data_IF_681893941298
#
_entry.id   IF_681893941298
#
_cell.length_a   1.000
_cell.length_b   1.000
_cell.length_c   1.000
_cell.angle_alpha   90.00
_cell.angle_beta   90.00
_cell.angle_gamma   90.00
#
_symmetry.space_group_name_H-M   'P 1'
#
loop_
_entity.id
_entity.type
_entity.pdbx_description
1 polymer ?
#
# COMPACT_ATOMS: atom_id res chain seq x y z
N UNK A 1 -16.66 -14.10 15.96
CA UNK A 1 -16.81 -13.45 14.36
C UNK A 1 -16.39 -13.67 13.49
N UNK A 2 -16.64 -14.24 12.62
CA UNK A 2 -16.08 -14.67 11.41
C UNK A 2 -16.48 -13.99 10.08
N UNK A 3 -15.12 -13.64 9.41
CA UNK A 3 -15.38 -13.13 8.12
C UNK A 3 -14.96 -13.43 7.05
N UNK A 4 -15.54 -14.18 6.26
CA UNK A 4 -15.28 -15.00 4.90
C UNK A 4 -15.65 -14.37 3.40
N UNK A 5 -15.27 -13.84 2.60
CA UNK A 5 -15.39 -13.78 0.89
C UNK A 5 -15.19 -15.38 0.56
N UNK A 6 -16.34 -16.29 -0.25
CA UNK A 6 -16.28 -17.39 -0.91
C UNK A 6 -15.57 -18.04 0.28
N UNK A 7 -14.25 -18.50 -0.51
CA UNK A 7 -13.26 -19.72 0.24
C UNK A 7 -12.32 -18.63 1.19
N UNK A 8 -12.24 -17.64 1.31
CA UNK A 8 -10.93 -16.50 2.17
C UNK A 8 -11.73 -15.92 3.00
N UNK A 9 -11.27 -16.65 4.48
CA UNK A 9 -11.33 -15.63 5.69
C UNK A 9 -10.33 -14.57 5.96
N UNK A 10 -10.84 -13.67 6.72
CA UNK A 10 -10.31 -12.42 7.53
C UNK A 10 -9.76 -12.89 8.33
N UNK A 11 -8.94 -13.06 9.07
CA UNK A 11 -7.90 -13.44 10.13
C UNK A 11 -7.13 -11.98 10.69
N UNK A 12 -5.56 -12.22 11.20
CA UNK A 12 -5.15 -11.34 11.85
C UNK A 12 -4.33 -10.47 11.06
N UNK A 13 -4.57 -10.03 9.91
CA UNK A 13 -3.32 -9.77 9.47
C UNK A 13 -2.88 -10.35 7.89
N UNK A 14 -3.47 -11.09 7.70
CA UNK A 14 -3.99 -12.05 6.19
C UNK A 14 -3.44 -10.80 4.82
N UNK A 15 -3.48 -11.41 3.81
CA UNK A 15 -3.26 -10.26 2.81
C UNK A 15 -4.36 -10.72 1.86
N UNK A 16 -5.42 -10.18 1.45
CA UNK A 16 -6.87 -10.09 0.86
C UNK A 16 -6.63 -9.48 -0.64
N UNK A 17 -6.70 -10.35 -1.84
CA UNK A 17 -6.45 -9.78 -2.63
C UNK A 17 -8.23 -8.51 -3.07
N UNK A 18 -8.37 -7.42 -3.60
CA UNK A 18 -9.13 -6.58 -3.67
C UNK A 18 -10.64 -7.50 -4.30
N UNK A 19 -9.73 -8.06 -5.50
CA UNK A 19 -10.81 -8.66 -6.53
C UNK A 19 -11.86 -9.73 -5.50
N UNK A 20 -11.23 -10.14 -4.62
CA UNK A 20 -11.93 -11.13 -3.64
C UNK A 20 -12.92 -10.41 -2.94
N UNK A 21 -12.55 -8.86 -2.07
CA UNK A 21 -14.13 -8.36 -1.83
C UNK A 21 -14.77 -7.49 -3.10
N UNK A 22 -14.64 -8.35 -4.46
CA UNK A 22 -15.99 -7.68 -5.33
C UNK A 22 -17.75 -7.56 -4.70
N UNK A 23 -17.54 -8.88 -4.05
CA UNK A 23 -18.90 -9.68 -3.39
C UNK A 23 -18.90 -9.03 -1.95
N UNK A 24 -20.07 -9.22 -1.20
CA UNK A 24 -20.28 -8.76 0.05
C UNK A 24 -19.72 -10.50 0.54
N UNK A 25 -19.43 -10.39 1.75
CA UNK A 25 -18.75 -11.24 2.91
C UNK A 25 -19.82 -12.40 3.42
N UNK A 26 -19.60 -13.32 3.96
CA UNK A 26 -20.31 -14.26 5.04
C UNK A 26 -19.98 -13.58 6.06
N UNK A 27 -21.12 -13.14 6.92
CA UNK A 27 -20.47 -12.99 8.27
C UNK A 27 -21.39 -14.18 9.35
N UNK A 28 -20.30 -14.76 10.10
CA UNK A 28 -20.96 -15.61 11.46
C UNK A 28 -20.68 -14.52 12.72
N UNK A 29 -21.60 -14.46 13.44
CA UNK A 29 -21.54 -13.49 14.37
C UNK A 29 -22.16 -14.94 15.21
N UNK A 30 -21.40 -15.01 16.51
CA UNK A 30 -21.86 -15.89 17.52
C UNK A 30 -22.53 -15.20 18.30
N UNK A 31 -24.02 -16.41 18.52
CA UNK A 31 -25.14 -15.16 20.00
C UNK A 31 -24.67 -15.53 21.20
N UNK A 32 -23.94 -14.35 21.78
CA UNK A 32 -23.70 -14.33 23.31
C UNK A 32 -24.99 -13.72 24.51
N UNK A 33 -26.32 -13.16 23.56
CA UNK A 33 -27.49 -13.56 24.48
C UNK A 33 -28.08 -11.96 23.94
N UNK A 34 -29.32 -11.58 24.59
CA UNK A 34 -30.37 -10.80 24.03
C UNK A 34 -28.95 -9.34 23.64
N UNK A 35 -29.89 -8.65 23.10
CA UNK A 35 -29.41 -7.13 21.69
C UNK A 35 -28.98 -7.38 20.74
N UNK A 36 -27.91 -6.37 19.89
CA UNK A 36 -28.12 -6.08 18.97
C UNK A 36 -26.97 -6.06 18.29
N UNK A 37 -26.06 -5.87 17.37
CA UNK A 37 -24.98 -5.88 16.94
C UNK A 37 -24.80 -4.92 15.74
N UNK A 38 -23.69 -4.45 15.78
CA UNK A 38 -23.52 -2.99 14.47
C UNK A 38 -22.20 -3.72 14.35
N UNK A 39 -22.16 -3.80 12.76
CA UNK A 39 -20.30 -4.61 11.98
C UNK A 39 -20.35 -3.02 11.31
N UNK A 40 -18.96 -2.73 11.29
CA UNK A 40 -18.34 -1.88 10.35
C UNK A 40 -17.22 -2.04 9.72
N UNK A 41 -17.01 -2.26 8.57
CA UNK A 41 -15.74 -2.89 7.35
C UNK A 41 -14.89 -1.41 7.13
N UNK A 42 -13.95 -1.09 6.93
CA UNK A 42 -13.04 0.20 7.08
C UNK A 42 -11.92 -0.01 6.57
N UNK A 43 -11.36 0.72 6.15
CA UNK A 43 -10.07 1.20 5.25
C UNK A 43 -9.24 1.83 5.86
N UNK A 44 -8.21 1.84 6.65
CA UNK A 44 -7.37 3.09 7.61
C UNK A 44 -6.78 3.58 6.75
N UNK A 45 -5.99 3.30 5.52
CA UNK A 45 -5.33 3.83 4.79
C UNK A 45 -5.69 4.32 3.66
N UNK A 46 -7.15 4.19 2.99
CA UNK A 46 -7.96 4.34 1.83
C UNK A 46 -8.27 5.91 1.69
N UNK A 47 -8.25 6.63 2.22
CA UNK A 47 -8.65 8.35 2.08
C UNK A 47 -7.42 9.19 1.05
N UNK A 48 -8.03 9.40 0.09
CA UNK A 48 -6.96 10.05 -0.70
C UNK A 48 -6.97 11.78 -1.02
N UNK A 49 -8.16 12.12 -0.12
CA UNK A 49 -8.20 13.90 0.33
C UNK A 49 -7.54 14.32 1.31
N UNK A 50 -8.33 14.02 2.63
CA UNK A 50 -7.15 14.04 3.88
C UNK A 50 -6.74 13.17 4.62
N UNK A 51 -5.71 13.59 5.58
CA UNK A 51 -4.82 12.75 6.18
C UNK A 51 -5.84 12.04 7.45
N UNK A 52 -7.12 12.39 7.51
CA UNK A 52 -7.96 12.41 9.24
C UNK A 52 -9.50 11.68 7.96
N UNK A 53 -9.52 10.78 8.86
CA UNK A 53 -10.61 9.93 8.81
C UNK A 53 -10.44 8.49 7.82
N UNK A 54 -11.23 7.79 7.75
CA UNK A 54 -10.97 5.90 7.27
C UNK A 54 -11.96 6.26 6.56
N UNK A 55 -11.69 5.29 5.05
CA UNK A 55 -13.09 4.74 3.88
C UNK A 55 -13.96 3.63 4.58
N UNK A 56 -14.99 3.89 4.81
CA UNK A 56 -15.90 2.76 5.35
C UNK A 56 -16.79 1.91 4.23
N UNK A 57 -15.86 1.01 4.01
CA UNK A 57 -16.67 -0.17 2.69
C UNK A 57 -18.49 -0.35 3.41
N UNK A 58 -18.25 -0.48 4.35
CA UNK A 58 -19.76 -1.45 4.89
C UNK A 58 -20.47 -0.83 5.73
N UNK A 59 -21.41 -0.83 6.34
CA UNK A 59 -21.89 -0.14 7.74
C UNK A 59 -23.18 -0.85 7.97
N UNK A 60 -23.34 -1.81 8.62
CA UNK A 60 -24.37 -2.43 9.24
C UNK A 60 -24.91 -2.52 10.31
N UNK A 61 -26.10 -1.78 11.03
CA UNK A 61 -26.44 -1.36 12.39
C UNK A 61 -27.46 -2.17 12.48
N UNK A 62 -28.15 -2.35 14.05
CA UNK A 62 -29.04 -2.82 14.63
C UNK A 62 -28.91 -4.24 14.39
N UNK A 63 -28.29 -5.27 13.76
CA UNK A 63 -28.17 -6.79 13.51
C UNK A 63 -29.04 -7.29 14.94
N UNK A 64 -30.19 -7.77 14.98
CA UNK A 64 -30.72 -8.72 15.86
C UNK A 64 -29.60 -9.72 16.56
N UNK A 65 -28.90 -10.14 17.80
CA UNK A 65 -28.50 -11.50 18.47
C UNK A 65 -29.05 -12.85 17.71
N UNK A 66 -27.75 -13.67 17.23
CA UNK A 66 -28.13 -14.98 16.49
C UNK A 66 -28.84 -14.73 15.08
N UNK A 67 -29.15 -13.62 14.48
CA UNK A 67 -29.47 -13.91 13.38
C UNK A 67 -28.43 -12.96 12.50
N UNK A 68 -28.60 -13.43 10.83
CA UNK A 68 -28.00 -13.18 9.79
C UNK A 68 -27.91 -11.11 9.39
N UNK A 69 -26.56 -11.37 9.09
CA UNK A 69 -26.49 -9.46 8.91
C UNK A 69 -27.59 -8.82 7.86
N UNK A 70 -28.27 -9.92 7.35
CA UNK A 70 -29.66 -9.30 6.36
C UNK A 70 -30.69 -8.78 7.17
N UNK A 71 -30.80 -8.93 8.00
CA UNK A 71 -31.71 -8.88 9.29
C UNK A 71 -31.03 -7.77 9.90
N UNK A 72 -30.17 -6.51 10.02
CA UNK A 72 -29.77 -5.44 10.48
C UNK A 72 -29.97 -4.53 9.14
N UNK A 73 -29.92 -3.18 9.66
CA UNK A 73 -29.97 -1.92 8.73
C UNK A 73 -29.01 -1.80 8.39
N UNK A 74 -28.83 -1.59 6.90
CA UNK A 74 -27.46 -1.30 6.29
C UNK A 74 -27.62 0.07 6.02
N UNK A 75 -26.89 1.27 6.50
CA UNK A 75 -26.52 1.93 6.41
C UNK A 75 -25.69 2.89 5.23
N UNK A 76 -24.48 1.78 5.40
CA UNK A 76 -23.34 2.49 4.11
C UNK A 76 -23.44 1.06 3.70
N UNK A 77 -23.95 1.23 2.09
CA UNK A 77 -23.78 -0.11 1.21
C UNK A 77 -23.07 -0.31 0.64
N UNK A 78 -22.69 -2.02 0.63
CA UNK A 78 -21.18 -2.43 0.64
C UNK A 78 -20.58 -2.15 -0.75
N UNK A 79 -19.62 -1.41 -0.84
CA UNK A 79 -18.13 -1.31 -1.41
C UNK A 79 -17.05 -2.56 -1.50
N UNK A 80 -16.70 -2.68 -2.45
CA UNK A 80 -15.51 -3.78 -2.56
C UNK A 80 -14.11 -2.58 -2.05
N UNK A 81 -13.13 -3.37 -1.17
CA UNK A 81 -11.91 -2.50 -1.07
C UNK A 81 -11.24 -2.27 -1.96
N UNK A 82 -10.57 -0.47 -1.99
CA UNK A 82 -10.01 0.27 -2.89
C UNK A 82 -8.84 0.72 -2.89
N UNK A 83 -8.01 -0.43 -2.47
CA UNK A 83 -6.66 0.52 -2.63
C UNK A 83 -5.31 0.66 -3.77
N UNK A 84 -5.25 1.98 -3.64
CA UNK A 84 -4.84 2.65 -4.81
C UNK A 84 -3.52 2.12 -5.25
N UNK A 85 -3.58 2.10 -6.53
CA UNK A 85 -2.14 1.76 -7.21
C UNK A 85 -1.06 2.50 -6.73
N UNK A 86 0.07 2.23 -6.04
CA UNK A 86 1.20 2.19 -5.34
C UNK A 86 1.23 3.08 -4.23
N UNK A 87 0.15 2.70 -3.34
CA UNK A 87 -0.04 3.59 -1.99
C UNK A 87 0.92 2.09 -1.51
N UNK A 88 0.53 0.93 -1.64
CA UNK A 88 1.48 -0.02 -1.19
C UNK A 88 -0.22 -0.98 -0.49
N UNK A 89 0.48 -1.39 0.97
CA UNK A 89 -0.76 -2.78 1.37
C UNK A 89 -1.56 -1.71 2.40
N UNK A 90 -2.76 -1.32 2.14
CA UNK A 90 -3.70 -0.78 2.83
C UNK A 90 -4.30 -1.59 3.79
N UNK A 91 -4.91 -1.09 5.20
CA UNK A 91 -5.15 -2.08 6.70
C UNK A 91 -6.70 -1.83 6.41
N UNK A 92 -7.11 -2.84 6.09
CA UNK A 92 -8.46 -3.11 6.17
C UNK A 92 -9.03 -4.23 7.81
N UNK A 93 -9.82 -3.37 8.57
CA UNK A 93 -10.34 -3.28 9.79
C UNK A 93 -11.88 -3.72 9.60
N UNK A 94 -12.14 -4.71 10.50
CA UNK A 94 -13.63 -4.97 11.06
C UNK A 94 -14.10 -4.93 12.25
N UNK A 95 -14.72 -4.27 12.47
CA UNK A 95 -15.16 -4.07 13.59
C UNK A 95 -16.76 -4.57 14.10
N UNK A 96 -16.77 -5.26 15.33
CA UNK A 96 -18.29 -5.54 16.04
C UNK A 96 -18.46 -4.68 16.88
N UNK A 97 -19.73 -4.18 17.36
CA UNK A 97 -20.04 -3.47 18.26
C UNK A 97 -21.30 -3.93 18.62
N UNK A 98 -21.58 -4.26 20.01
CA UNK A 98 -22.74 -5.04 20.71
C UNK A 98 -23.69 -3.82 21.69
N UNK A 99 -24.85 -3.65 21.46
CA UNK A 99 -25.75 -2.55 22.14
C UNK A 99 -27.10 -3.26 22.37
N UNK A 100 -27.71 -2.93 23.93
CA UNK A 100 -28.63 -3.18 23.97
C UNK A 100 -30.49 -3.11 23.68
N UNK A 101 -29.70 -1.27 23.01
CA UNK A 101 -31.01 -0.49 22.49
C UNK A 101 -30.54 -0.21 21.18
N UNK A 102 -32.03 -0.07 20.19
CA UNK A 102 -32.06 0.29 18.93
C UNK A 102 -31.18 1.96 18.20
N UNK A 103 -30.32 1.65 17.56
CA UNK A 103 -29.37 2.69 17.60
C UNK A 103 -29.66 3.43 16.25
N UNK A 104 -30.30 4.62 16.23
CA UNK A 104 -30.57 5.44 15.19
C UNK A 104 -29.33 6.07 14.08
N UNK A 105 -28.28 5.47 13.55
CA UNK A 105 -27.55 5.70 12.31
C UNK A 105 -28.21 6.24 11.01
N UNK A 106 -29.73 6.89 11.09
CA UNK A 106 -29.88 6.92 9.13
C UNK A 106 -29.37 8.56 9.10
N UNK A 107 -28.90 9.21 9.88
CA UNK A 107 -27.93 10.68 9.70
C UNK A 107 -26.38 10.31 8.91
N UNK A 108 -25.98 9.21 9.58
CA UNK A 108 -24.59 8.69 8.92
C UNK A 108 -25.06 8.28 7.19
N UNK A 109 -25.87 8.29 6.47
CA UNK A 109 -26.22 7.30 5.16
C UNK A 109 -25.02 8.66 4.39
N UNK A 110 -24.60 7.74 3.27
CA UNK A 110 -23.85 8.68 2.37
C UNK A 110 -25.13 9.12 1.43
N UNK A 111 -24.62 10.29 1.08
CA UNK A 111 -25.59 11.25 0.53
C UNK A 111 -25.15 10.90 -1.33
N UNK A 112 -24.45 10.11 -1.84
CA UNK A 112 -24.12 10.06 -3.12
C UNK A 112 -23.31 8.21 -2.74
N UNK A 113 -23.28 7.65 -4.45
CA UNK A 113 -22.11 6.68 -4.23
C UNK A 113 -20.65 7.41 -4.38
N UNK A 114 -20.23 8.55 -4.32
CA UNK A 114 -18.40 8.86 -4.10
C UNK A 114 -18.16 8.57 -3.16
N UNK A 115 -16.86 8.19 -2.97
CA UNK A 115 -15.84 7.82 -2.00
C UNK A 115 -16.00 8.86 -0.77
N UNK A 116 -15.88 10.35 -1.05
CA UNK A 116 -16.39 11.25 0.00
C UNK A 116 -17.14 11.48 1.08
N UNK A 117 -18.22 10.70 0.44
CA UNK A 117 -19.37 10.40 1.16
C UNK A 117 -18.73 9.46 2.21
N UNK A 118 -18.27 8.70 2.24
CA UNK A 118 -17.83 7.58 2.76
C UNK A 118 -16.93 7.55 3.91
N UNK A 119 -16.28 9.04 3.82
CA UNK A 119 -15.53 9.32 4.83
C UNK A 119 -15.71 9.67 6.31
N UNK A 120 -15.64 8.79 7.40
CA UNK A 120 -15.71 9.21 8.50
C UNK A 120 -14.43 8.63 9.35
N UNK A 121 -14.36 9.78 10.65
CA UNK A 121 -13.66 9.18 11.67
C UNK A 121 -14.64 8.30 12.41
N UNK A 122 -14.11 7.28 12.46
CA UNK A 122 -14.84 6.04 13.26
C UNK A 122 -14.61 6.24 14.90
N UNK A 123 -13.49 6.81 15.17
CA UNK A 123 -13.64 7.44 16.39
C UNK A 123 -14.29 8.27 17.06
N UNK A 124 -14.28 9.39 16.45
CA UNK A 124 -15.87 10.38 16.75
C UNK A 124 -16.80 9.77 16.69
N UNK A 125 -16.75 9.02 15.68
CA UNK A 125 -18.79 8.07 15.67
C UNK A 125 -18.64 7.18 16.92
N UNK A 126 -17.39 6.60 17.81
CA UNK A 126 -17.58 5.54 18.54
C UNK A 126 -17.97 6.56 19.84
N UNK A 127 -17.06 8.08 19.97
CA UNK A 127 -17.39 8.63 21.17
C UNK A 127 -18.79 9.35 21.31
N UNK A 128 -19.33 9.56 20.16
CA UNK A 128 -21.27 10.11 19.93
C UNK A 128 -21.89 9.63 20.87
N UNK A 129 -21.46 7.43 20.17
CA UNK A 129 -22.35 5.98 20.96
C UNK A 129 -21.75 5.40 22.31
N UNK A 130 -20.55 5.90 22.72
CA UNK A 130 -20.05 5.70 23.75
C UNK A 130 -20.13 4.82 25.04
N UNK A 131 -21.64 5.11 25.19
CA UNK A 131 -22.67 4.94 26.33
C UNK A 131 -23.27 3.53 25.75
N UNK A 132 -23.60 3.37 24.29
CA UNK A 132 -24.88 2.39 24.31
C UNK A 132 -23.33 1.30 23.44
N UNK A 133 -22.49 1.88 22.18
CA UNK A 133 -21.48 0.78 21.91
C UNK A 133 -20.74 0.15 23.08
N UNK A 134 -20.62 -1.07 22.89
CA UNK A 134 -19.48 -2.01 23.73
C UNK A 134 -18.50 -2.71 22.38
N UNK A 135 -17.21 -2.36 21.89
CA UNK A 135 -16.51 -2.74 21.04
C UNK A 135 -16.79 -4.47 21.66
N UNK A 136 -17.20 -5.49 20.84
CA UNK A 136 -16.85 -7.00 20.98
C UNK A 136 -16.08 -7.97 20.17
N UNK A 137 -15.79 -7.77 18.99
CA UNK A 137 -14.74 -8.24 18.40
C UNK A 137 -14.21 -7.42 17.43
N UNK A 138 -12.93 -7.64 16.70
CA UNK A 138 -12.17 -6.72 15.57
C UNK A 138 -10.90 -8.07 15.05
N UNK A 139 -11.46 -7.30 13.85
CA UNK A 139 -10.75 -8.89 12.53
C UNK A 139 -9.58 -7.81 11.70
N UNK A 140 -8.97 -8.11 11.44
CA UNK A 140 -8.26 -7.18 10.33
C UNK A 140 -7.19 -8.06 9.29
N UNK A 141 -7.35 -7.23 7.70
CA UNK A 141 -6.42 -7.51 7.08
C UNK A 141 -5.64 -6.77 6.43
N UNK A 142 -4.92 -7.23 5.56
CA UNK A 142 -4.20 -6.05 4.06
C UNK A 142 -4.60 -6.41 3.04
N UNK A 143 -4.85 -5.53 2.26
CA UNK A 143 -5.31 -5.74 1.00
C UNK A 143 -4.01 -4.96 0.01
N UNK A 144 -3.47 -5.68 -1.12
CA UNK A 144 -3.00 -4.85 -2.55
C UNK A 144 -3.98 -4.30 -3.27
N UNK A 145 -3.36 -2.83 -4.38
CA UNK A 145 -4.00 -3.02 -5.17
C UNK A 145 -4.23 -3.68 -6.52
N UNK A 146 -5.00 -4.21 -7.20
CA UNK A 146 -5.39 -4.95 -8.49
C UNK A 146 -5.98 -4.16 -9.51
N UNK A 147 -6.04 -4.91 -10.61
CA UNK A 147 -6.92 -4.47 -12.15
C UNK A 147 -8.33 -3.89 -11.43
N UNK A 148 -9.40 -5.01 -10.56
CA UNK A 148 -10.75 -4.88 -9.86
C UNK A 148 -10.91 -3.42 -9.47
N UNK A 149 -9.83 -2.75 -8.73
CA UNK A 149 -9.76 -1.74 -7.89
C UNK A 149 -10.10 -0.35 -8.44
N UNK A 150 -9.32 -0.35 -10.27
CA UNK A 150 -9.74 0.47 -11.23
C UNK A 150 -11.12 0.02 -11.98
N UNK A 151 -11.91 -1.01 -12.25
CA UNK A 151 -13.58 -0.76 -12.66
C UNK A 151 -14.36 -0.81 -11.32
N UNK A 152 -14.26 -0.87 -10.56
CA UNK A 152 -14.38 -0.22 -9.14
C UNK A 152 -14.73 1.43 -8.70
N UNK A 153 -13.51 1.82 -8.95
CA UNK A 153 -13.40 3.68 -9.01
C UNK A 153 -14.08 3.77 -10.09
N UNK A 154 -14.05 3.21 -11.21
CA UNK A 154 -14.55 3.94 -12.84
C UNK A 154 -16.55 4.27 -12.54
N UNK A 155 -17.06 2.56 -11.87
CA UNK A 155 -18.20 2.75 -11.37
C UNK A 155 -18.61 3.75 -10.66
N UNK A 156 -18.05 4.37 -9.37
CA UNK A 156 -18.27 5.66 -8.58
C UNK A 156 -18.12 6.60 -9.30
N UNK A 157 -17.29 7.14 -10.68
CA UNK A 157 -17.21 8.17 -11.22
C UNK A 157 -15.75 8.58 -11.31
N UNK A 158 -15.04 7.93 -10.19
CA UNK A 158 -13.71 8.38 -9.93
C UNK A 158 -12.75 8.09 -11.22
N UNK A 159 -11.55 8.44 -11.66
CA UNK A 159 -10.49 7.90 -12.20
C UNK A 159 -9.72 7.16 -11.30
N UNK A 160 -8.94 6.36 -11.46
CA UNK A 160 -7.66 5.33 -11.09
C UNK A 160 -6.82 6.45 -10.83
N UNK A 161 -6.42 6.66 -9.68
CA UNK A 161 -5.12 7.04 -9.45
C UNK A 161 -4.31 6.49 -9.34
N UNK A 162 -2.73 7.24 -10.01
CA UNK A 162 -2.06 6.54 -9.65
C UNK A 162 -0.76 7.32 -8.62
N UNK A 163 -0.20 6.64 -7.86
CA UNK A 163 1.18 6.71 -6.97
C UNK A 163 2.39 6.26 -6.94
N UNK A 164 3.28 6.98 -6.98
CA UNK A 164 4.61 6.82 -7.01
C UNK A 164 5.67 7.25 -5.99
N UNK A 165 6.25 6.40 -5.46
CA UNK A 165 7.02 6.78 -4.09
C UNK A 165 8.29 7.20 -4.65
N UNK A 166 7.97 9.01 -3.93
CA UNK A 166 8.86 9.37 -4.56
C UNK A 166 10.39 9.68 -3.33
N UNK A 167 11.25 9.17 -3.70
CA UNK A 167 12.72 8.85 -2.68
C UNK A 167 13.13 10.49 -2.39
N UNK A 168 13.58 10.02 -1.22
CA UNK A 168 13.96 11.84 -1.03
C UNK A 168 15.54 12.44 -2.06
N UNK A 169 15.31 13.20 -2.31
CA UNK A 169 17.02 13.10 -3.13
C UNK A 169 18.40 13.26 -2.29
N UNK A 170 19.38 12.46 -2.63
CA UNK A 170 20.35 12.33 -2.03
C UNK A 170 21.13 13.66 -1.21
N UNK A 171 21.13 13.33 0.41
CA UNK A 171 22.10 15.13 0.86
C UNK A 171 23.16 15.23 -0.08
N UNK A 172 23.34 16.49 -1.03
CA UNK A 172 24.39 16.67 -1.35
C UNK A 172 25.28 18.11 -1.10
N UNK A 173 26.20 18.01 -0.26
CA UNK A 173 27.19 19.05 0.55
C UNK A 173 27.76 19.95 -0.63
N UNK A 174 27.40 20.99 0.21
CA UNK A 174 28.32 22.06 -0.98
C UNK A 174 29.43 22.07 -1.11
N UNK A 175 29.49 22.44 -2.54
CA UNK A 175 31.32 22.04 -2.77
C UNK A 175 32.14 22.97 -2.71
N UNK A 176 33.38 22.66 -1.69
CA UNK A 176 34.57 23.42 -1.43
C UNK A 176 35.32 23.67 -2.50
N UNK A 177 36.11 25.31 -2.91
CA UNK A 177 37.07 24.69 -3.37
C UNK A 177 38.31 23.88 -3.03
N UNK A 178 38.25 24.39 -1.49
CA UNK A 178 39.66 23.72 -0.64
C UNK A 178 38.74 22.41 0.53
N UNK A 179 38.35 21.28 0.04
CA UNK A 179 37.90 20.49 1.33
C UNK A 179 39.26 20.34 1.79
N UNK A 180 39.21 20.81 3.60
CA UNK A 180 40.04 20.07 4.80
C UNK A 180 40.26 18.64 4.64
N UNK A 181 39.58 18.10 4.28
CA UNK A 181 40.39 16.70 4.01
C UNK A 181 39.83 15.97 2.80
N UNK A 182 40.28 15.52 2.01
CA UNK A 182 40.65 14.85 0.79
C UNK A 182 39.43 13.85 0.24
N UNK A 183 38.63 14.76 -0.47
CA UNK A 183 37.51 14.27 -1.23
C UNK A 183 37.69 13.19 -2.19
N UNK A 184 37.20 12.26 -2.24
CA UNK A 184 37.55 11.51 -3.94
C UNK A 184 36.79 12.13 -4.32
N UNK A 185 37.36 12.54 -6.00
CA UNK A 185 37.00 13.23 -7.08
C UNK A 185 35.71 12.11 -7.79
N UNK A 186 35.25 11.22 -7.77
CA UNK A 186 34.69 10.50 -8.44
C UNK A 186 32.91 10.80 -7.72
N UNK A 187 32.88 11.33 -6.58
CA UNK A 187 31.70 12.05 -6.07
C UNK A 187 30.60 12.97 -6.54
N UNK A 188 31.67 13.57 -7.45
CA UNK A 188 30.88 14.91 -8.22
C UNK A 188 30.36 14.01 -9.56
N UNK A 189 28.80 13.94 -9.52
CA UNK A 189 28.36 13.42 -10.68
C UNK A 189 28.64 13.89 -12.05
N UNK A 190 28.29 12.92 -12.94
CA UNK A 190 28.58 12.59 -14.39
C UNK A 190 27.74 11.47 -14.94
N UNK A 191 26.72 11.95 -14.52
CA UNK A 191 25.17 10.72 -14.86
C UNK A 191 25.29 10.74 -16.03
N UNK A 192 25.79 11.98 -17.30
CA UNK A 192 26.17 11.56 -18.54
C UNK A 192 27.09 10.70 -18.78
N UNK A 193 28.18 10.37 -18.17
CA UNK A 193 29.08 9.48 -18.48
C UNK A 193 28.80 7.86 -18.43
N UNK A 194 27.74 7.60 -17.32
CA UNK A 194 27.12 6.35 -17.60
C UNK A 194 26.38 6.08 -18.37
N UNK A 195 25.41 6.81 -19.10
CA UNK A 195 24.61 6.75 -20.61
C UNK A 195 25.63 6.59 -21.62
N UNK A 196 26.60 7.36 -21.61
CA UNK A 196 27.38 7.53 -22.47
C UNK A 196 28.36 5.80 -23.03
N UNK A 197 28.26 5.56 -21.76
CA UNK A 197 29.02 4.24 -21.68
C UNK A 197 28.27 3.05 -21.64
N UNK A 198 27.11 3.12 -21.47
CA UNK A 198 25.79 2.48 -21.69
C UNK A 198 25.67 2.29 -23.31
N UNK A 199 25.73 3.93 -23.86
CA UNK A 199 25.70 3.55 -25.63
C UNK A 199 26.79 2.60 -26.16
N UNK A 200 27.64 3.27 -25.74
CA UNK A 200 28.88 2.43 -26.35
C UNK A 200 28.76 0.76 -26.29
N UNK A 201 28.86 0.41 -24.95
CA UNK A 201 28.41 -1.25 -25.04
C UNK A 201 27.65 -2.10 -25.41
N UNK A 202 26.23 -1.38 -25.79
CA UNK A 202 25.49 -2.05 -26.76
C UNK A 202 26.16 -2.17 -28.50
N UNK A 203 25.92 -2.74 -29.02
CA UNK A 203 26.11 -3.05 -30.10
C UNK A 203 24.68 -3.23 -30.62
N UNK A 204 24.86 -3.52 -32.33
CA UNK A 204 22.93 -3.57 -32.91
C UNK A 204 22.49 -4.58 -32.69
N UNK A 205 23.23 -6.00 -33.03
CA UNK A 205 22.71 -7.07 -33.04
C UNK A 205 23.41 -7.86 -30.93
N UNK A 206 23.56 -7.10 -30.53
CA UNK A 206 24.15 -7.55 -29.28
C UNK A 206 24.05 -6.91 -27.66
N UNK A 207 23.33 -7.19 -26.73
CA UNK A 207 23.04 -7.08 -25.11
C UNK A 207 24.00 -7.16 -24.80
N UNK A 208 24.93 -6.13 -24.39
CA UNK A 208 26.24 -6.27 -23.16
C UNK A 208 25.99 -7.20 -22.08
N UNK A 209 26.87 -8.19 -21.90
CA UNK A 209 26.53 -9.58 -20.76
C UNK A 209 27.42 -9.00 -19.35
N UNK A 210 27.03 -9.28 -18.57
CA UNK A 210 27.49 -8.91 -17.61
C UNK A 210 28.62 -9.89 -16.92
N UNK A 211 30.28 -9.56 -16.43
CA UNK A 211 30.77 -10.04 -16.43
C UNK A 211 31.11 -11.08 -15.21
N UNK A 212 31.18 -12.18 -14.96
CA UNK A 212 31.24 -13.44 -13.89
C UNK A 212 31.76 -12.94 -13.41
N UNK A 213 32.86 -12.48 -13.09
CA UNK A 213 33.66 -12.10 -11.73
C UNK A 213 33.84 -10.29 -11.81
N UNK A 214 33.53 -9.77 -10.22
CA UNK A 214 33.99 -8.48 -10.24
C UNK A 214 35.42 -7.77 -10.72
N UNK A 215 36.13 -8.55 -10.34
CA UNK A 215 37.49 -8.72 -11.05
C UNK A 215 38.37 -10.01 -10.56
N UNK A 216 38.37 -9.99 -12.53
CA UNK A 216 39.46 -11.26 -12.51
C UNK A 216 41.08 -11.13 -11.85
N UNK A 217 41.34 -10.05 -11.75
CA UNK A 217 42.92 -9.83 -11.39
C UNK A 217 42.92 -8.85 -10.42
N UNK A 218 41.95 -8.92 -9.29
CA UNK A 218 42.41 -8.66 -8.39
C UNK A 218 43.22 -8.42 -7.49
N UNK A 219 44.44 -8.81 -7.35
CA UNK A 219 45.35 -8.90 -6.84
C UNK A 219 46.22 -8.01 -7.29
N UNK A 220 46.44 -7.94 -8.53
CA UNK A 220 47.04 -7.08 -9.40
C UNK A 220 46.35 -5.51 -9.82
N UNK A 221 45.58 -5.59 -9.98
CA UNK A 221 44.94 -4.23 -9.95
C UNK A 221 44.21 -3.33 -8.32
N UNK A 222 44.62 -4.37 -6.95
CA UNK A 222 44.58 -3.44 -6.01
C UNK A 222 45.92 -2.53 -5.77
N UNK A 223 46.55 -3.35 -6.15
CA UNK A 223 48.28 -3.10 -6.38
C UNK A 223 48.49 -1.85 -7.35
N UNK A 224 47.77 -1.63 -8.31
CA UNK A 224 48.52 -0.74 -9.59
C UNK A 224 47.50 -0.15 -9.74
N UNK A 225 46.52 0.05 -8.85
CA UNK A 225 45.25 1.20 -9.34
C UNK A 225 45.01 1.96 -7.89
N UNK A 226 44.64 3.40 -8.01
CA UNK A 226 44.07 4.01 -7.08
C UNK A 226 42.75 3.15 -6.59
N UNK A 227 42.66 2.88 -5.35
CA UNK A 227 41.17 2.59 -4.41
C UNK A 227 40.39 2.80 -4.89
N UNK A 228 40.01 4.25 -5.52
CA UNK A 228 38.80 4.45 -6.25
C UNK A 228 38.28 4.06 -7.34
N UNK A 229 39.21 3.89 -8.16
CA UNK A 229 39.49 3.00 -9.62
C UNK A 229 38.95 1.79 -9.48
N UNK A 230 39.97 0.68 -8.69
CA UNK A 230 39.85 -0.45 -8.04
C UNK A 230 38.12 -0.56 -7.78
N UNK A 231 37.36 0.15 -6.93
CA UNK A 231 36.06 0.07 -6.37
C UNK A 231 35.16 0.92 -7.10
N UNK A 232 35.59 1.75 -8.23
CA UNK A 232 34.51 1.76 -9.33
C UNK A 232 34.43 0.68 -10.28
N UNK A 233 35.31 -0.36 -10.58
CA UNK A 233 35.83 -1.26 -11.53
C UNK A 233 34.70 -2.51 -10.82
N UNK A 234 35.03 -2.52 -9.35
CA UNK A 234 34.31 -4.04 -8.47
C UNK A 234 32.41 -3.43 -9.08
N UNK A 235 32.41 -2.20 -8.63
CA UNK A 235 30.75 -1.72 -8.75
C UNK A 235 30.03 -1.70 -10.03
N UNK A 236 31.45 -1.45 -11.18
CA UNK A 236 30.89 -1.48 -12.54
C UNK A 236 30.35 -2.83 -13.18
N UNK A 237 31.89 -4.02 -12.35
CA UNK A 237 31.47 -5.42 -12.95
C UNK A 237 30.21 -6.14 -12.73
N UNK A 238 30.17 -5.68 -10.84
CA UNK A 238 28.67 -6.05 -10.16
C UNK A 238 27.57 -5.43 -10.31
N UNK A 239 27.47 -4.62 -10.95
CA UNK A 239 25.84 -4.00 -11.25
C UNK A 239 26.03 -3.58 -9.80
N UNK A 240 26.72 -2.89 -9.10
CA UNK A 240 26.21 -2.50 -7.84
C UNK A 240 25.92 -1.15 -7.74
N UNK A 241 24.76 -0.83 -6.95
CA UNK A 241 24.29 0.87 -7.25
C UNK A 241 23.99 1.79 -8.55
N UNK A 242 24.69 2.73 -8.40
CA UNK A 242 24.45 3.08 -10.29
C UNK A 242 24.70 2.09 -11.48
N UNK A 243 25.82 1.40 -11.44
CA UNK A 243 26.03 0.68 -12.08
C UNK A 243 25.11 -0.56 -12.57
N UNK A 244 24.27 -0.74 -11.63
CA UNK A 244 22.83 -1.71 -12.19
C UNK A 244 22.48 -1.16 -12.91
N UNK A 245 21.86 -0.17 -13.74
CA UNK A 245 21.51 0.20 -15.11
C UNK A 245 22.36 0.17 -16.30
N UNK A 246 23.35 -0.47 -16.07
CA UNK A 246 24.41 -1.27 -17.38
C UNK A 246 24.16 -2.52 -17.26
N UNK A 247 23.29 -3.04 -16.84
CA UNK A 247 23.38 -4.26 -16.85
C UNK A 247 21.65 -4.98 -16.71
N UNK A 248 20.55 -4.35 -15.93
CA UNK A 248 19.73 -4.73 -15.55
C UNK A 248 18.10 -4.19 -16.09
N UNK A 249 18.57 -3.19 -17.10
CA UNK A 249 17.37 -2.31 -17.59
C UNK A 249 17.38 -2.14 -19.25
N UNK A 250 16.54 -3.47 -19.62
CA UNK A 250 16.44 -3.44 -20.99
C UNK A 250 15.45 -2.05 -21.38
N UNK A 251 16.13 -1.19 -22.51
CA UNK A 251 15.69 -0.35 -23.30
C UNK A 251 15.29 -0.85 -24.20
N UNK A 252 13.53 -1.48 -23.86
CA UNK A 252 12.78 -1.83 -25.03
C UNK A 252 12.02 -0.85 -25.71
#
# INVERSE_FOLDING_TARGET
>A
MQLKWDNIGLYQGNLIDAANTSNKPDISIESIGDGFNSFILLNLDGNPYNCDGEVVHWLVANIPDGKSVINGMEIIPYLQVVPFKGTGYHRIACLLLRHKEAINLSSRKPKSVALIDRIFSVGQLYKEFEKQWTPSAFSFAQASWDISVNETLHRIGMKAPIYEYQHNPPVKMDQKEFPLKPQPFNLYEIHADLLKRRLQMRKIDKSPEQPKYPDIDYVENKKNMPFWQHDNLLKENSGSGRYKALWSNPIN
#
